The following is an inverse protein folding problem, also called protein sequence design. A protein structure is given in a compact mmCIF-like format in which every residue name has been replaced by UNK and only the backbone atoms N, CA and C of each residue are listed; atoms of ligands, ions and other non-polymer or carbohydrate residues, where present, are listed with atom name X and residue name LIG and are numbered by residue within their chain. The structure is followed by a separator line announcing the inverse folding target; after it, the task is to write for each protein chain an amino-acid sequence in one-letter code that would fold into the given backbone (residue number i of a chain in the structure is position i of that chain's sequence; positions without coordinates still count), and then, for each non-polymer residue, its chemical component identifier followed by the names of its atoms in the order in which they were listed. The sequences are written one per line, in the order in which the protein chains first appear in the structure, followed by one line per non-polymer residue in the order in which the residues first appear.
data_IF_464596121555
#
_entry.id   IF_464596121555
#
_cell.length_a   1.000
_cell.length_b   1.000
_cell.length_c   1.000
_cell.angle_alpha   90.00
_cell.angle_beta   90.00
_cell.angle_gamma   90.00
#
_symmetry.space_group_name_H-M   'P 1'
#
loop_
_entity.id
_entity.type
_entity.pdbx_description
1 polymer ?
#
# COMPACT_ATOMS: atom_id res chain seq x y z
N UNK A 1 16.07 13.15 7.51
CA UNK A 1 15.50 12.21 6.66
C UNK A 1 14.67 12.96 5.71
N UNK A 2 15.37 12.65 4.54
CA UNK A 2 14.79 13.26 3.05
C UNK A 2 13.80 12.48 2.12
N UNK A 3 12.32 13.24 2.56
CA UNK A 3 11.32 12.88 1.17
C UNK A 3 10.89 12.93 0.16
N UNK A 4 10.51 12.27 -1.43
CA UNK A 4 10.41 12.74 -2.49
C UNK A 4 8.53 12.27 -2.69
N UNK A 5 8.45 13.52 -2.77
CA UNK A 5 7.03 13.22 -2.96
C UNK A 5 6.20 13.41 -4.35
N UNK A 6 5.60 12.39 -5.01
CA UNK A 6 5.51 12.42 -6.18
C UNK A 6 4.18 12.49 -6.51
N UNK A 7 2.87 13.29 -6.84
CA UNK A 7 1.62 14.17 -6.77
C UNK A 7 0.56 13.28 -7.32
N UNK A 8 1.47 12.71 -8.84
CA UNK A 8 0.51 11.59 -9.74
C UNK A 8 -0.42 12.54 -10.38
N UNK A 9 -1.51 11.89 -10.77
CA UNK A 9 -2.64 11.89 -11.67
C UNK A 9 -4.03 12.17 -10.81
N UNK A 10 -4.82 13.15 -11.26
CA UNK A 10 -6.04 13.25 -10.50
C UNK A 10 -6.23 13.75 -8.99
N UNK A 11 -7.16 12.91 -8.25
CA UNK A 11 -7.04 13.68 -6.98
C UNK A 11 -5.45 13.68 -6.19
N UNK A 12 -4.38 13.14 -6.98
CA UNK A 12 -2.92 13.22 -6.49
C UNK A 12 -2.78 13.84 -5.80
N UNK A 13 -2.46 15.56 -6.04
CA UNK A 13 -2.00 16.45 -5.70
C UNK A 13 -3.14 17.68 -4.81
N UNK A 14 -4.12 17.23 -5.01
CA UNK A 14 -4.87 17.57 -3.16
C UNK A 14 -4.52 16.79 -2.13
N UNK A 15 -5.05 15.36 -2.36
CA UNK A 15 -3.93 14.26 -1.34
C UNK A 15 -2.81 14.24 -0.36
N UNK A 16 -1.78 14.71 -1.47
CA UNK A 16 -0.60 15.19 -1.03
C UNK A 16 -0.44 15.96 -0.49
N UNK A 17 -1.02 17.48 -1.11
CA UNK A 17 -0.91 18.72 0.12
C UNK A 17 -1.52 18.60 1.39
N UNK A 18 -2.91 17.34 1.93
CA UNK A 18 -3.48 17.29 2.62
C UNK A 18 -2.61 16.51 3.55
N UNK A 19 -1.68 15.62 3.29
CA UNK A 19 -0.84 14.58 3.64
C UNK A 19 0.36 15.44 4.35
N UNK A 20 0.89 16.33 3.35
CA UNK A 20 1.85 17.62 3.94
C UNK A 20 1.58 17.92 5.20
N UNK A 21 0.24 19.29 4.89
CA UNK A 21 0.07 19.30 6.25
C UNK A 21 0.13 18.66 7.86
N UNK A 22 -0.36 17.39 7.21
CA UNK A 22 0.02 16.15 8.46
C UNK A 22 1.05 16.17 8.87
N UNK A 23 2.19 15.64 7.68
CA UNK A 23 3.87 15.76 8.09
C UNK A 23 4.45 16.73 8.48
N UNK A 24 4.03 18.21 8.46
CA UNK A 24 4.07 19.47 8.97
C UNK A 24 4.13 19.23 9.53
N UNK A 25 3.45 19.34 10.89
CA UNK A 25 2.97 19.31 12.19
C UNK A 25 3.47 18.08 12.93
N UNK A 26 3.55 17.07 12.25
CA UNK A 26 4.06 15.73 13.03
C UNK A 26 6.12 15.70 12.76
N UNK A 27 6.73 17.04 11.90
CA UNK A 27 8.11 16.85 11.86
C UNK A 27 8.20 17.88 13.20
N UNK A 28 7.01 19.33 12.92
CA UNK A 28 7.20 19.77 14.02
C UNK A 28 7.70 19.58 15.64
N UNK A 29 5.97 18.86 15.50
CA UNK A 29 5.97 18.42 17.26
C UNK A 29 7.03 17.09 18.13
N UNK A 30 7.68 16.61 16.79
CA UNK A 30 8.15 15.59 16.98
C UNK A 30 9.83 15.51 16.95
N UNK A 31 9.40 16.85 16.50
CA UNK A 31 11.09 16.93 15.80
C UNK A 31 11.89 16.06 15.10
N UNK A 32 11.12 15.58 13.85
CA UNK A 32 11.88 14.83 12.95
C UNK A 32 12.85 14.71 11.94
N UNK A 33 13.30 16.06 11.90
CA UNK A 33 14.03 16.55 11.32
C UNK A 33 14.15 16.17 9.60
N UNK A 34 12.69 16.08 9.05
CA UNK A 34 12.52 15.41 7.21
C UNK A 34 12.33 16.97 6.77
N UNK A 35 13.07 16.99 5.58
CA UNK A 35 12.93 17.80 4.29
C UNK A 35 12.23 17.26 3.32
N UNK A 36 11.66 17.58 1.93
CA UNK A 36 11.22 16.88 1.58
C UNK A 36 11.27 18.03 0.10
N UNK A 37 11.01 17.38 -1.39
CA UNK A 37 10.73 18.06 -2.50
C UNK A 37 9.41 17.39 -3.61
N UNK A 38 9.11 18.10 -3.99
CA UNK A 38 8.04 17.32 -4.78
C UNK A 38 8.30 17.28 -7.00
N UNK A 39 8.31 16.56 -7.18
CA UNK A 39 8.56 16.32 -8.43
C UNK A 39 7.19 15.79 -9.01
N UNK A 40 7.35 16.11 -10.68
CA UNK A 40 6.20 15.98 -11.43
C UNK A 40 6.20 14.75 -12.21
N UNK A 41 4.67 14.20 -11.95
CA UNK A 41 4.94 12.47 -12.70
C UNK A 41 3.35 12.32 -13.04
N UNK A 42 3.65 11.45 -14.21
CA UNK A 42 2.05 11.27 -14.59
C UNK A 42 1.72 12.35 -16.02
N UNK A 43 0.65 12.19 -16.45
CA UNK A 43 -0.02 12.95 -17.43
C UNK A 43 0.36 14.41 -17.75
N UNK A 44 0.46 15.14 -16.68
CA UNK A 44 0.76 16.51 -16.59
C UNK A 44 2.57 16.76 -16.80
N UNK A 45 3.04 15.08 -16.33
CA UNK A 45 4.38 15.24 -16.78
C UNK A 45 4.69 15.26 -18.09
N UNK A 46 3.63 13.89 -18.90
CA UNK A 46 3.52 13.41 -20.16
C UNK A 46 3.61 15.27 -20.88
N UNK A 47 2.70 15.69 -20.52
CA UNK A 47 2.87 16.95 -21.46
C UNK A 47 3.32 17.94 -21.26
N UNK A 48 4.89 18.10 -20.27
CA UNK A 48 5.49 19.52 -20.26
C UNK A 48 7.21 18.65 -20.61
N UNK A 49 6.98 17.21 -20.11
CA UNK A 49 8.33 16.90 -20.55
C UNK A 49 8.48 15.37 -21.12
N UNK A 50 7.46 15.21 -22.08
CA UNK A 50 7.28 13.94 -23.32
C UNK A 50 7.52 12.72 -22.50
N UNK A 51 7.38 12.57 -21.05
CA UNK A 51 7.36 11.12 -20.57
C UNK A 51 6.39 11.35 -18.82
N UNK A 52 5.72 10.44 -18.51
CA UNK A 52 5.18 10.02 -17.17
C UNK A 52 5.70 10.00 -16.47
N UNK A 53 7.43 9.47 -16.51
CA UNK A 53 8.29 9.60 -15.03
C UNK A 53 9.74 10.36 -15.81
N UNK A 54 9.56 11.08 -15.81
CA UNK A 54 11.09 12.21 -15.81
C UNK A 54 12.08 11.59 -15.34
N UNK A 55 13.35 11.47 -15.85
CA UNK A 55 14.57 11.34 -14.98
C UNK A 55 14.70 12.22 -13.82
N UNK A 56 15.02 13.33 -13.79
CA UNK A 56 15.02 14.00 -12.87
C UNK A 56 14.14 13.40 -11.34
N UNK A 57 12.73 13.21 -12.04
CA UNK A 57 12.03 12.66 -10.88
C UNK A 57 12.51 11.29 -10.29
N UNK A 58 12.60 10.61 -11.22
CA UNK A 58 13.52 9.05 -11.10
C UNK A 58 14.32 9.07 -10.45
N UNK A 59 15.43 9.62 -10.51
CA UNK A 59 16.73 10.13 -10.08
C UNK A 59 16.85 10.59 -8.27
N UNK A 60 15.39 11.35 -8.05
CA UNK A 60 15.55 11.66 -6.77
C UNK A 60 14.86 10.97 -6.11
N UNK A 61 13.61 10.17 -6.16
CA UNK A 61 13.01 8.74 -6.00
C UNK A 61 14.31 7.90 -5.65
N UNK A 62 15.29 7.71 -6.37
CA UNK A 62 16.13 6.34 -5.97
C UNK A 62 17.17 7.12 -5.30
N UNK A 63 17.09 8.61 -4.76
CA UNK A 63 18.27 8.88 -3.93
C UNK A 63 17.32 9.67 -2.39
N UNK A 64 15.98 9.17 -2.05
CA UNK A 64 15.25 9.55 -1.13
C UNK A 64 15.47 8.24 -0.19
N UNK A 65 15.40 8.88 1.26
CA UNK A 65 14.92 7.79 2.57
C UNK A 65 13.47 7.14 2.45
N UNK A 66 12.56 8.06 2.04
CA UNK A 66 11.56 7.22 1.57
C UNK A 66 10.41 8.17 0.88
N UNK A 67 9.52 7.92 0.38
CA UNK A 67 9.19 7.90 -1.26
C UNK A 67 7.38 8.23 -0.94
N UNK A 68 6.39 9.75 -0.79
CA UNK A 68 5.24 9.71 -0.67
C UNK A 68 4.46 9.82 -2.34
N UNK A 69 4.39 8.84 -2.93
CA UNK A 69 4.02 8.21 -4.10
C UNK A 69 1.98 8.71 -4.37
N UNK A 70 1.39 9.58 -4.83
CA UNK A 70 0.42 9.59 -5.30
C UNK A 70 -0.31 8.94 -6.18
N UNK A 71 -2.02 8.69 -6.54
CA UNK A 71 -2.35 7.93 -7.62
C UNK A 71 -1.90 8.11 -9.16
N UNK A 72 -1.81 7.24 -9.65
CA UNK A 72 -1.31 7.50 -11.42
C UNK A 72 -2.61 6.78 -12.10
N UNK A 73 -3.12 7.44 -13.15
CA UNK A 73 -3.95 6.71 -14.36
C UNK A 73 -3.01 5.99 -15.04
N UNK A 74 -2.37 4.91 -14.59
CA UNK A 74 -1.57 4.06 -15.93
C UNK A 74 -2.22 3.43 -16.78
N UNK A 75 -3.66 3.08 -16.56
CA UNK A 75 -3.83 2.56 -18.00
C UNK A 75 -4.59 3.81 -18.56
N UNK A 76 -4.57 5.31 -18.56
CA UNK A 76 -4.35 6.24 -19.51
C UNK A 76 -2.74 6.87 -20.51
N UNK A 77 -1.79 5.84 -19.98
CA UNK A 77 -0.76 6.27 -20.35
C UNK A 77 -0.33 5.50 -21.85
N UNK A 78 0.82 6.58 -22.51
CA UNK A 78 0.86 5.71 -24.23
C UNK A 78 1.74 4.64 -24.01
N UNK A 79 2.03 3.98 -25.39
CA UNK A 79 3.31 2.95 -25.04
C UNK A 79 4.30 3.30 -24.59
N UNK A 80 5.22 2.67 -23.96
CA UNK A 80 6.68 3.12 -23.22
C UNK A 80 7.61 3.83 -24.26
N UNK A 81 7.10 3.68 -25.56
CA UNK A 81 8.22 4.06 -26.91
C UNK A 81 7.44 5.59 -26.93
N UNK A 82 6.74 5.68 -26.73
CA UNK A 82 6.33 7.29 -26.56
C UNK A 82 5.91 7.42 -25.23
N UNK A 83 6.84 8.17 -24.41
CA UNK A 83 7.31 8.33 -22.93
C UNK A 83 6.01 7.62 -21.59
N UNK A 84 4.91 6.37 -21.94
CA UNK A 84 4.66 5.94 -20.95
C UNK A 84 4.94 4.93 -20.14
N UNK A 85 5.42 5.57 -19.22
CA UNK A 85 5.98 4.97 -18.08
C UNK A 85 5.32 4.30 -16.73
N UNK A 86 4.75 3.59 -16.31
CA UNK A 86 3.99 3.67 -14.97
C UNK A 86 5.04 3.45 -13.69
N UNK A 87 5.24 4.93 -13.07
CA UNK A 87 6.08 5.22 -11.53
C UNK A 87 6.01 4.03 -10.54
N UNK A 88 5.11 3.78 -10.62
CA UNK A 88 4.81 3.00 -8.92
C UNK A 88 5.34 1.67 -9.38
N UNK A 89 5.13 1.38 -10.66
CA UNK A 89 5.73 -0.16 -11.46
C UNK A 89 7.27 -0.13 -11.38
N UNK A 90 8.07 1.08 -11.87
CA UNK A 90 9.49 1.11 -12.13
C UNK A 90 9.94 1.05 -10.95
N UNK A 91 9.14 2.20 -10.08
CA UNK A 91 9.89 1.88 -8.52
C UNK A 91 9.69 1.05 -7.76
N UNK A 92 9.17 0.04 -7.72
CA UNK A 92 8.92 -1.16 -7.19
C UNK A 92 10.04 -2.34 -7.25
N UNK A 93 10.26 -2.27 -8.87
CA UNK A 93 11.27 -2.69 -9.41
C UNK A 93 12.68 -2.61 -8.97
N UNK A 94 12.50 -0.86 -9.39
CA UNK A 94 14.08 -0.53 -9.48
C UNK A 94 14.77 -0.48 -7.85
N UNK A 95 14.07 -0.36 -6.62
CA UNK A 95 14.28 -0.26 -5.64
C UNK A 95 14.30 -1.54 -4.85
N UNK A 96 13.63 -3.10 -5.12
CA UNK A 96 13.23 -3.96 -4.99
C UNK A 96 12.43 -3.78 -3.36
N UNK A 97 11.32 -3.00 -3.78
CA UNK A 97 10.09 -3.00 -2.90
C UNK A 97 9.10 -3.75 -2.90
N UNK A 98 10.05 -5.51 -2.51
CA UNK A 98 9.21 -6.59 -2.38
C UNK A 98 8.08 -7.12 -1.66
N UNK A 99 8.18 -6.59 -0.32
CA UNK A 99 6.58 -6.08 0.23
C UNK A 99 6.02 -5.00 0.31
N UNK A 100 4.79 -5.22 -0.43
CA UNK A 100 3.42 -4.22 -0.24
C UNK A 100 2.51 -4.97 1.25
N UNK A 101 2.40 -3.85 1.94
CA UNK A 101 1.68 -4.25 3.01
C UNK A 101 0.83 -3.48 3.22
N UNK A 102 -0.59 -3.78 3.48
CA UNK A 102 -2.24 -3.38 3.34
C UNK A 102 -2.78 -3.75 4.65
N UNK A 103 -2.87 -2.87 5.39
CA UNK A 103 -3.69 -3.11 6.99
C UNK A 103 -5.22 -2.65 6.45
N UNK A 104 -5.85 -3.12 7.57
CA UNK A 104 -7.56 -3.18 6.72
C UNK A 104 -8.09 -3.52 7.82
N UNK A 105 -8.48 -2.19 8.48
CA UNK A 105 -9.18 -2.06 9.78
C UNK A 105 -11.05 -1.47 10.04
N UNK A 106 -11.72 -2.12 10.37
CA UNK A 106 -13.32 -1.54 11.03
C UNK A 106 -12.39 -0.32 12.13
N UNK A 107 -13.85 0.61 11.42
CA UNK A 107 -13.66 1.69 12.44
C UNK A 107 -15.02 2.21 13.19
N UNK A 108 -14.76 2.74 14.30
CA UNK A 108 -15.92 2.85 15.51
C UNK A 108 -16.98 3.80 14.47
N UNK A 109 -18.37 3.92 14.95
CA UNK A 109 -18.76 4.82 14.14
C UNK A 109 -19.29 4.74 12.37
N UNK A 110 -18.59 3.76 11.44
CA UNK A 110 -18.29 3.74 10.41
C UNK A 110 -18.92 1.99 10.21
N UNK A 111 -19.96 2.37 8.76
CA UNK A 111 -20.47 1.16 8.63
C UNK A 111 -19.48 -0.05 7.79
N UNK A 112 -19.17 -0.81 8.17
CA UNK A 112 -18.54 -2.25 7.32
C UNK A 112 -19.08 -3.05 6.68
N UNK A 113 -18.76 -3.77 5.86
CA UNK A 113 -19.83 -4.73 5.11
C UNK A 113 -19.53 -5.92 5.29
N UNK A 114 -18.34 -6.85 6.10
CA UNK A 114 -18.10 -7.47 6.74
C UNK A 114 -19.11 -8.19 7.55
N UNK A 115 -19.15 -9.44 8.13
CA UNK A 115 -19.99 -9.79 9.44
C UNK A 115 -19.51 -9.65 10.92
N UNK A 116 -18.17 -9.51 10.42
CA UNK A 116 -17.77 -9.01 11.69
C UNK A 116 -16.57 -7.98 11.37
N UNK A 117 -16.24 -7.07 12.69
CA UNK A 117 -15.21 -6.45 12.42
C UNK A 117 -14.16 -7.07 12.24
N UNK A 118 -12.93 -5.93 11.33
CA UNK A 118 -11.64 -6.95 11.04
C UNK A 118 -10.99 -6.19 11.57
N UNK A 119 -9.26 -6.38 12.03
CA UNK A 119 -8.04 -5.80 11.68
C UNK A 119 -6.90 -6.81 11.56
N UNK A 120 -6.90 -6.53 10.63
CA UNK A 120 -5.49 -7.35 9.38
C UNK A 120 -4.32 -6.78 8.72
N UNK A 121 -3.83 -7.59 8.66
CA UNK A 121 -2.97 -7.18 7.39
C UNK A 121 -2.67 -7.93 6.37
N UNK A 122 -2.86 -7.22 5.16
CA UNK A 122 -2.25 -8.52 3.67
C UNK A 122 -0.35 -8.03 3.70
N UNK A 123 -0.01 -8.94 3.41
CA UNK A 123 1.56 -8.48 3.25
C UNK A 123 1.70 -9.29 2.02
N UNK A 124 1.38 -8.74 0.60
CA UNK A 124 1.74 -9.41 -0.71
C UNK A 124 2.77 -8.91 -1.04
N UNK A 125 3.14 -10.34 -1.76
CA UNK A 125 4.40 -10.25 -2.29
C UNK A 125 4.47 -8.96 -3.70
N UNK A 126 5.23 -8.50 -4.51
CA UNK A 126 5.07 -7.03 -4.78
C UNK A 126 6.16 -7.55 -6.80
N UNK A 127 6.75 -8.08 -6.44
CA UNK A 127 7.91 -7.85 -7.30
C UNK A 127 7.94 -9.07 -9.00
N UNK A 128 7.20 -10.29 -8.40
CA UNK A 128 6.80 -11.19 -9.54
C UNK A 128 5.82 -11.91 -9.56
N UNK A 129 5.20 -13.29 -9.74
CA UNK A 129 3.49 -13.67 -9.76
C UNK A 129 3.22 -13.54 -10.92
N UNK A 130 1.83 -13.16 -11.79
CA UNK A 130 1.68 -13.06 -12.78
C UNK A 130 2.04 -11.66 -13.56
N UNK A 131 2.49 -10.76 -12.58
CA UNK A 131 3.23 -9.48 -12.87
C UNK A 131 4.75 -9.64 -13.49
N UNK A 132 5.15 -11.15 -14.23
CA UNK A 132 6.58 -11.44 -14.38
C UNK A 132 7.15 -10.29 -15.62
N UNK A 133 6.38 -10.35 -16.35
CA UNK A 133 7.20 -9.28 -17.15
C UNK A 133 7.53 -8.25 -16.88
N UNK A 134 7.72 -7.84 -15.73
CA UNK A 134 8.62 -6.64 -15.11
C UNK A 134 10.17 -7.17 -14.41
N UNK A 135 9.86 -8.80 -13.99
CA UNK A 135 10.89 -9.40 -13.55
C UNK A 135 11.92 -10.39 -14.27
N UNK A 136 11.50 -10.44 -15.67
CA UNK A 136 11.75 -11.33 -16.31
C UNK A 136 13.16 -11.08 -17.51
N UNK A 137 14.76 -11.80 -16.95
CA UNK A 137 15.16 -11.37 -17.66
C UNK A 137 15.20 -11.04 -19.12
N UNK A 138 14.53 -11.81 -19.94
CA UNK A 138 14.13 -11.90 -21.46
C UNK A 138 12.89 -11.98 -21.57
N UNK A 139 12.17 -11.81 -22.85
CA UNK A 139 11.26 -12.12 -23.10
C UNK A 139 9.45 -11.58 -22.12
N UNK A 140 8.32 -11.69 -22.70
CA UNK A 140 7.69 -10.76 -21.98
C UNK A 140 7.11 -11.82 -21.15
N UNK A 141 6.01 -11.56 -19.91
CA UNK A 141 4.92 -12.14 -19.11
C UNK A 141 4.17 -12.98 -19.86
N UNK A 142 3.19 -12.28 -20.50
CA UNK A 142 2.25 -12.87 -21.27
C UNK A 142 2.81 -12.77 -23.42
N UNK A 143 1.82 -13.44 -23.92
CA UNK A 143 2.56 -14.16 -25.24
C UNK A 143 1.08 -14.62 -25.96
N UNK A 144 0.50 -13.92 -27.55
CA UNK A 144 0.03 -14.78 -28.45
C UNK A 144 0.85 -15.83 -29.17
N UNK A 145 1.10 -17.08 -29.23
CA UNK A 145 1.74 -18.18 -29.80
C UNK A 145 0.18 -18.34 -31.14
N UNK A 146 -0.84 -17.67 -31.26
CA UNK A 146 -1.69 -17.96 -32.17
C UNK A 146 -2.56 -16.89 -32.28
N UNK A 147 -3.58 -16.30 -32.90
CA UNK A 147 -4.41 -14.84 -33.08
C UNK A 147 -5.37 -15.38 -31.86
N UNK A 148 -5.81 -16.68 -31.73
CA UNK A 148 -6.67 -17.29 -30.88
C UNK A 148 -6.42 -17.52 -29.29
N UNK A 149 -4.96 -17.34 -29.14
CA UNK A 149 -4.55 -18.23 -28.19
C UNK A 149 -3.74 -17.17 -27.59
N UNK A 150 -4.21 -16.78 -26.02
CA UNK A 150 -2.73 -16.38 -25.31
C UNK A 150 -2.26 -17.01 -23.83
N UNK A 151 -1.33 -16.77 -23.56
CA UNK A 151 -0.48 -17.64 -22.56
C UNK A 151 -0.01 -16.53 -21.56
N UNK A 152 -0.08 -16.86 -20.41
CA UNK A 152 0.51 -15.84 -18.97
C UNK A 152 1.10 -16.21 -18.37
N UNK A 153 2.76 -16.37 -18.37
CA UNK A 153 3.83 -16.77 -17.44
C UNK A 153 3.63 -16.37 -15.61
N UNK A 154 3.12 -17.40 -14.90
CA UNK A 154 3.51 -17.03 -13.42
C UNK A 154 5.00 -17.46 -13.25
N UNK A 155 5.68 -16.24 -12.58
CA UNK A 155 6.83 -16.39 -11.74
C UNK A 155 6.55 -16.97 -10.53
N UNK A 156 7.09 -17.94 -9.82
CA UNK A 156 7.25 -17.98 -8.43
C UNK A 156 8.94 -18.50 -8.01
N UNK A 157 9.58 -17.93 -6.85
CA UNK A 157 11.00 -17.85 -6.87
C UNK A 157 11.25 -18.62 -5.41
N UNK A 158 11.72 -19.01 -5.00
CA UNK A 158 12.28 -19.66 -3.35
C UNK A 158 12.93 -18.21 -2.80
N UNK A 159 13.47 -17.34 -3.33
CA UNK A 159 13.91 -16.47 -2.59
C UNK A 159 12.52 -14.95 -2.52
N UNK A 160 12.13 -15.20 -2.89
CA UNK A 160 10.98 -14.13 -3.15
C UNK A 160 9.44 -14.66 -1.98
N UNK A 161 9.46 -16.14 -2.03
CA UNK A 161 8.63 -16.28 -1.46
C UNK A 161 9.17 -16.08 0.29
N UNK A 162 10.50 -16.98 0.39
CA UNK A 162 11.07 -16.48 1.77
C UNK A 162 10.67 -15.01 2.36
N UNK A 163 11.36 -14.33 1.15
CA UNK A 163 11.37 -12.62 2.11
C UNK A 163 10.06 -12.38 2.50
N UNK A 164 8.89 -12.76 1.49
CA UNK A 164 7.47 -11.98 1.99
C UNK A 164 6.87 -12.75 3.01
N UNK A 165 7.44 -13.95 3.28
CA UNK A 165 6.89 -14.83 4.85
C UNK A 165 7.80 -14.06 5.75
N UNK A 166 9.04 -13.95 5.88
CA UNK A 166 9.80 -13.18 6.54
C UNK A 166 9.23 -11.70 7.12
N UNK A 167 8.73 -10.86 5.72
CA UNK A 167 8.32 -9.75 6.33
C UNK A 167 6.84 -9.76 7.01
N UNK A 168 6.51 -11.42 7.15
CA UNK A 168 4.67 -11.68 7.71
C UNK A 168 4.96 -11.66 9.25
N UNK A 169 6.26 -12.67 9.23
CA UNK A 169 6.32 -13.07 10.51
C UNK A 169 6.98 -12.05 11.44
N UNK A 170 7.79 -11.00 11.24
CA UNK A 170 8.26 -10.05 11.92
C UNK A 170 6.82 -9.20 11.88
N UNK A 171 6.44 -8.88 11.04
CA UNK A 171 5.09 -8.17 11.28
C UNK A 171 4.23 -8.69 12.55
N UNK A 172 4.21 -9.70 12.55
CA UNK A 172 2.92 -10.56 13.45
C UNK A 172 3.73 -10.56 14.57
N UNK A 173 4.99 -10.15 14.90
CA UNK A 173 5.48 -10.66 16.24
C UNK A 173 5.16 -9.19 16.84
N UNK A 174 4.97 -8.68 16.41
CA UNK A 174 4.15 -7.21 16.98
C UNK A 174 2.69 -6.85 16.86
N UNK A 175 1.72 -8.02 16.48
CA UNK A 175 0.61 -7.93 16.66
C UNK A 175 0.20 -9.34 17.14
N UNK A 176 -1.21 -9.79 17.21
CA UNK A 176 -1.66 -10.86 17.85
C UNK A 176 -0.98 -12.42 17.49
N UNK A 177 0.18 -12.36 16.84
CA UNK A 177 0.96 -13.51 16.49
C UNK A 177 0.27 -14.59 15.76
N UNK A 178 -0.21 -14.65 14.75
CA UNK A 178 -0.69 -15.34 14.12
C UNK A 178 -0.59 -14.82 12.85
N UNK A 179 0.20 -16.06 11.71
CA UNK A 179 0.00 -15.50 9.99
C UNK A 179 -0.30 -17.06 9.59
N UNK A 180 -1.42 -16.29 8.40
CA UNK A 180 -1.80 -17.32 7.54
C UNK A 180 -1.40 -17.19 6.16
N UNK A 181 -1.43 -18.10 5.52
CA UNK A 181 -0.34 -18.29 4.17
C UNK A 181 -1.79 -18.68 3.00
N UNK A 182 -1.94 -17.47 2.47
CA UNK A 182 -3.42 -17.84 1.39
C UNK A 182 -2.34 -18.06 0.02
N UNK A 183 -3.09 -19.32 -0.51
CA UNK A 183 -2.46 -20.19 -2.14
C UNK A 183 -3.82 -21.27 -2.45
N UNK A 184 -2.80 -21.28 -3.41
CA UNK A 184 -3.72 -22.62 -4.52
C UNK A 184 -3.24 -23.80 -4.85
N UNK A 185 -2.45 -24.14 -3.93
CA UNK A 185 -1.86 -25.30 -4.22
C UNK A 185 -2.45 -26.58 -4.58
N UNK A 186 -3.65 -26.65 -4.11
CA UNK A 186 -4.49 -27.86 -4.52
C UNK A 186 -4.78 -27.92 -6.20
N UNK A 187 -4.16 -26.95 -6.82
CA UNK A 187 -4.35 -26.79 -8.32
C UNK A 187 -2.98 -26.23 -9.24
N UNK A 188 -2.27 -25.29 -8.29
CA UNK A 188 -1.21 -25.23 -8.84
C UNK A 188 -0.53 -25.46 -7.19
N UNK A 189 0.12 -27.01 -8.03
CA UNK A 189 1.21 -27.96 -7.27
C UNK A 189 2.41 -27.19 -6.90
N UNK A 190 2.98 -27.23 -8.12
CA UNK A 190 4.42 -26.39 -8.34
C UNK A 190 4.66 -25.43 -7.53
N UNK A 191 4.05 -24.14 -8.46
CA UNK A 191 4.64 -22.72 -7.61
C UNK A 191 4.04 -22.50 -6.34
N UNK A 192 2.56 -22.80 -5.94
CA UNK A 192 2.10 -22.78 -4.67
C UNK A 192 2.56 -23.68 -4.01
N UNK A 193 2.83 -24.76 -4.41
CA UNK A 193 3.79 -25.95 -3.53
C UNK A 193 5.09 -25.34 -3.04
N UNK A 194 5.72 -24.51 -3.72
CA UNK A 194 7.05 -23.54 -3.86
C UNK A 194 6.96 -22.55 -2.70
N UNK A 195 5.78 -22.00 -3.17
CA UNK A 195 5.65 -20.84 -1.96
C UNK A 195 5.34 -21.35 -0.27
N UNK A 196 4.15 -22.57 -0.48
CA UNK A 196 3.99 -22.70 0.84
C UNK A 196 5.12 -23.63 1.88
N UNK A 197 6.21 -24.30 0.90
CA UNK A 197 7.18 -24.81 1.07
C UNK A 197 8.06 -23.55 2.04
N UNK A 198 8.59 -22.47 1.10
CA UNK A 198 9.25 -21.63 1.88
C UNK A 198 8.77 -20.60 3.06
N UNK A 199 7.39 -20.83 2.94
CA UNK A 199 6.82 -20.05 3.91
C UNK A 199 6.86 -20.62 5.29
N UNK A 200 6.33 -22.01 5.15
CA UNK A 200 6.45 -23.05 6.32
C UNK A 200 8.26 -23.14 7.04
N UNK A 201 9.20 -23.24 5.98
CA UNK A 201 10.34 -23.02 6.58
C UNK A 201 10.60 -21.83 7.43
N UNK A 202 10.11 -20.50 7.15
CA UNK A 202 10.39 -19.45 7.94
C UNK A 202 9.21 -19.58 8.98
N UNK A 203 8.39 -20.28 8.94
CA UNK A 203 7.58 -20.27 10.35
C UNK A 203 8.22 -21.08 11.50
N UNK A 204 9.23 -22.30 10.87
CA UNK A 204 9.76 -22.67 12.11
C UNK A 204 10.60 -21.86 12.65
N UNK A 205 10.73 -20.88 11.98
CA UNK A 205 12.36 -20.03 12.59
C UNK A 205 10.96 -19.24 13.63
N UNK A 206 10.11 -18.99 13.85
CA UNK A 206 9.57 -18.23 14.51
C UNK A 206 8.28 -18.94 15.49
N UNK A 207 8.48 -19.92 16.57
CA UNK A 207 7.74 -20.80 17.11
C UNK A 207 6.72 -19.99 18.24
N UNK A 208 6.71 -19.17 18.20
CA UNK A 208 5.85 -17.75 18.88
C UNK A 208 5.02 -17.46 18.50
N UNK A 209 4.78 -17.68 16.91
CA UNK A 209 3.75 -17.23 15.79
C UNK A 209 2.65 -18.10 15.78
N UNK A 210 1.65 -18.56 15.77
CA UNK A 210 0.74 -19.02 15.16
C UNK A 210 0.38 -19.31 13.79
N UNK A 211 0.88 -20.42 13.16
CA UNK A 211 0.55 -20.33 11.61
C UNK A 211 -0.26 -21.10 10.80
N UNK A 212 -0.89 -20.89 9.92
CA UNK A 212 -1.96 -21.63 9.83
C UNK A 212 -2.30 -21.30 7.48
N UNK A 213 -2.55 -22.15 7.32
CA UNK A 213 -2.98 -22.49 5.38
C UNK A 213 -4.43 -21.99 5.08
N UNK A 214 -4.73 -20.78 4.00
CA UNK A 214 -6.04 -21.24 3.13
C UNK A 214 -5.71 -21.08 2.14
N UNK A 215 -7.09 -21.93 1.15
CA UNK A 215 -7.01 -21.65 0.11
C UNK A 215 -7.54 -20.31 -0.08
N UNK A 216 -7.05 -19.95 -1.76
CA UNK A 216 -7.37 -18.60 -1.49
C UNK A 216 -9.29 -18.07 -1.96
N UNK A 217 -9.85 -19.11 -2.50
CA UNK A 217 -11.32 -18.66 -2.82
C UNK A 217 -11.83 -19.20 -1.37
N UNK A 218 -11.72 -19.69 -0.23
CA UNK A 218 -12.30 -20.25 1.25
C UNK A 218 -11.33 -18.61 1.60
N UNK A 219 -10.28 -17.83 1.37
CA UNK A 219 -9.90 -16.77 2.13
C UNK A 219 -11.63 -15.83 2.31
N UNK A 220 -11.50 -15.58 0.38
CA UNK A 220 -11.93 -14.46 0.20
C UNK A 220 -13.81 -14.91 0.70
N UNK A 221 -14.21 -15.83 0.80
CA UNK A 221 -15.61 -16.11 1.56
C UNK A 221 -15.18 -15.89 3.27
N UNK A 222 -14.25 -16.28 4.24
CA UNK A 222 -14.02 -16.13 5.56
C UNK A 222 -13.64 -14.44 5.54
N UNK A 223 -12.98 -13.86 4.85
CA UNK A 223 -12.71 -12.21 4.92
C UNK A 223 -14.55 -11.13 5.00
N UNK A 224 -15.45 -12.35 4.49
CA UNK A 224 -16.89 -12.08 4.64
C UNK A 224 -17.58 -12.59 5.49
N UNK A 225 -16.83 -13.82 5.77
CA UNK A 225 -17.96 -14.36 6.84
C UNK A 225 -17.13 -14.10 8.29
N UNK A 226 -16.04 -14.25 8.38
CA UNK A 226 -15.78 -14.05 9.87
C UNK A 226 -13.66 -13.45 9.88
N UNK A 227 -13.83 -12.54 9.33
CA UNK A 227 -12.54 -11.53 9.14
C UNK A 227 -11.54 -11.47 10.47
N UNK A 228 -12.51 -11.51 11.42
CA UNK A 228 -11.62 -11.27 12.97
C UNK A 228 -10.54 -12.61 13.21
N UNK A 229 -11.07 -13.52 12.58
CA UNK A 229 -10.24 -14.51 12.77
C UNK A 229 -8.68 -14.54 12.60
N UNK A 230 -8.60 -13.24 11.39
CA UNK A 230 -7.03 -13.24 10.60
C UNK A 230 -6.27 -12.34 11.47
N UNK A 231 -4.62 -12.51 11.54
CA UNK A 231 -4.49 -11.02 11.64
C UNK A 231 -3.34 -10.75 10.87
N UNK A 232 -2.14 -12.26 10.43
CA UNK A 232 -1.30 -11.74 8.76
C UNK A 232 -1.75 -12.27 7.80
N UNK A 233 -1.72 -11.43 7.23
CA UNK A 233 -1.96 -12.50 5.63
C UNK A 233 -1.08 -12.52 5.07
N UNK A 234 -0.35 -13.51 4.71
CA UNK A 234 1.25 -14.01 3.68
C UNK A 234 0.31 -14.51 2.43
N UNK A 235 0.91 -13.80 0.76
CA UNK A 235 0.27 -14.46 -0.45
C UNK A 235 0.88 -13.96 -1.23
N UNK A 236 1.03 -14.47 -2.62
CA UNK A 236 1.40 -14.31 -3.19
C UNK A 236 0.80 -12.72 -4.24
N UNK A 237 1.42 -12.09 -5.71
CA UNK A 237 1.09 -10.90 -6.09
C UNK A 237 0.02 -10.73 -6.06
N UNK A 238 -0.86 -10.85 -7.37
CA UNK A 238 -1.87 -11.49 -7.69
C UNK A 238 -2.81 -11.50 -6.64
N UNK A 239 -2.85 -12.79 -5.85
CA UNK A 239 -3.82 -13.02 -4.67
C UNK A 239 -3.91 -12.13 -3.51
N UNK A 240 -2.78 -11.40 -3.54
CA UNK A 240 -3.10 -9.99 -2.22
C UNK A 240 -3.55 -8.87 -2.74
N UNK A 241 -3.19 -8.12 -3.58
CA UNK A 241 -3.80 -7.31 -4.82
C UNK A 241 -5.69 -7.21 -4.36
N UNK A 242 -6.05 -8.67 -4.72
CA UNK A 242 -7.48 -8.91 -4.75
C UNK A 242 -7.99 -8.73 -3.50
N UNK A 243 -7.26 -9.82 -2.66
CA UNK A 243 -8.05 -10.07 -1.46
C UNK A 243 -7.49 -8.78 -0.05
N UNK A 244 -6.70 -7.68 -0.80
CA UNK A 244 -6.42 -6.80 0.27
C UNK A 244 -7.70 -5.50 -0.43
N UNK A 245 -8.09 -5.34 -1.59
CA UNK A 245 -8.97 -4.50 -2.09
C UNK A 245 -10.24 -4.74 -1.78
N UNK A 246 -10.79 -6.20 -1.22
CA UNK A 246 -11.50 -6.99 -0.85
C UNK A 246 -11.37 -6.55 0.69
N UNK A 247 -10.55 -6.35 1.39
CA UNK A 247 -10.61 -6.10 2.64
C UNK A 247 -10.86 -5.09 3.04
N UNK A 248 -10.23 -4.41 2.38
CA UNK A 248 -10.58 -2.68 2.26
C UNK A 248 -11.97 -2.21 2.46
N UNK A 249 -12.76 -2.62 1.54
CA UNK A 249 -13.94 -2.70 1.22
C UNK A 249 -14.66 -3.44 2.59
N UNK A 250 -14.44 -4.30 2.67
CA UNK A 250 -15.73 -4.80 3.90
C UNK A 250 -15.10 -4.15 4.93
N UNK A 251 -13.98 -3.53 5.56
CA UNK A 251 -13.64 -2.88 6.90
C UNK A 251 -13.86 -1.18 6.71
N UNK A 252 -14.79 -1.09 5.63
CA UNK A 252 -15.34 0.06 5.63
C UNK A 252 -15.45 0.60 4.45
N UNK A 253 -14.32 1.22 3.83
CA UNK A 253 -13.93 1.40 2.54
C UNK A 253 -12.29 1.77 1.93
N UNK A 254 -12.54 1.70 0.62
CA UNK A 254 -10.39 1.99 0.16
C UNK A 254 -10.02 3.04 0.60
N UNK A 255 -11.00 4.10 0.77
CA UNK A 255 -10.24 5.16 0.86
C UNK A 255 -9.36 5.61 2.86
N UNK A 256 -9.94 4.68 2.92
CA UNK A 256 -9.61 4.37 4.73
C UNK A 256 -8.37 3.22 4.58
N UNK A 257 -8.06 3.08 3.48
CA UNK A 257 -6.62 2.05 3.79
C UNK A 257 -5.21 2.54 3.80
N UNK A 258 -4.54 1.98 4.38
CA UNK A 258 -3.25 2.69 4.15
C UNK A 258 -2.56 1.55 3.46
N UNK A 259 -1.40 2.04 2.81
CA UNK A 259 -0.29 1.36 2.02
C UNK A 259 1.14 1.80 1.80
N UNK A 260 2.18 0.52 2.04
CA UNK A 260 3.51 1.19 1.93
C UNK A 260 4.01 -0.24 0.93
N UNK A 261 4.79 -0.21 -0.07
CA UNK A 261 5.98 -0.82 -0.38
C UNK A 261 7.08 -0.77 0.10
N UNK A 262 7.46 -2.16 0.70
CA UNK A 262 8.77 -1.74 1.53
C UNK A 262 9.57 -2.86 1.22
N UNK A 263 11.23 -2.23 0.83
CA UNK A 263 12.34 -3.07 0.39
C UNK A 263 13.07 -3.18 1.96
N UNK A 264 14.51 -3.96 1.42
CA UNK A 264 15.22 -3.68 2.62
C UNK A 264 16.04 -2.35 2.80
N UNK A 265 15.93 -1.25 1.80
CA UNK A 265 16.82 -0.36 1.96
C UNK A 265 15.90 1.21 1.56
N UNK A 266 14.50 0.59 0.66
CA UNK A 266 13.84 1.76 0.44
C UNK A 266 12.05 1.49 1.08
N UNK A 267 11.19 2.48 1.14
CA UNK A 267 10.03 2.61 1.33
C UNK A 267 9.21 3.90 0.64
N UNK A 268 7.90 3.12 0.11
CA UNK A 268 7.36 3.96 -0.75
C UNK A 268 5.72 3.85 -0.19
N UNK A 269 5.63 5.11 0.91
CA UNK A 269 4.06 5.21 0.99
C UNK A 269 2.91 5.21 -0.46
N UNK A 270 2.11 5.15 -0.64
CA UNK A 270 1.48 4.86 -1.48
C UNK A 270 -0.36 4.67 -1.17
N UNK A 271 -1.19 5.21 -1.74
CA UNK A 271 -2.87 5.55 -1.60
C UNK A 271 -2.81 3.70 -2.51
N UNK A 272 -3.82 3.25 -1.85
CA UNK A 272 -4.67 1.57 -1.96
C UNK A 272 -5.43 2.23 -3.25
N UNK A 273 -5.73 3.50 -3.37
CA UNK A 273 -7.39 3.83 -4.26
C UNK A 273 -6.33 4.13 -5.42
N UNK A 274 -7.41 4.21 -6.37
CA UNK A 274 -6.84 5.11 -7.89
C UNK A 274 -7.03 6.70 -7.71
N UNK A 275 -6.47 7.37 -9.52
CA UNK A 275 -6.52 8.49 -9.16
C UNK A 275 -7.83 9.51 -9.35
N UNK A 276 -9.37 9.05 -9.46
CA UNK A 276 -10.46 9.38 -9.51
C UNK A 276 -10.15 10.95 -10.38
N UNK A 277 -10.09 10.92 -11.75
CA UNK A 277 -10.11 12.14 -12.27
C UNK A 277 -11.25 13.11 -12.60
N UNK A 278 -12.24 12.43 -12.33
CA UNK A 278 -14.16 12.83 -12.76
C UNK A 278 -14.06 13.68 -11.41
N UNK A 279 -13.44 13.62 -9.89
CA UNK A 279 -13.22 14.53 -8.86
C UNK A 279 -12.53 15.65 -8.80
N UNK A 280 -10.92 14.99 -9.57
CA UNK A 280 -10.03 16.13 -9.06
C UNK A 280 -9.90 17.51 -8.87
N UNK A 281 -9.54 17.87 -7.71
CA UNK A 281 -9.50 19.73 -7.95
C UNK A 281 -10.65 20.00 -7.71
N UNK A 282 -11.64 19.03 -7.18
CA UNK A 282 -13.23 19.30 -6.73
C UNK A 282 -12.95 20.08 -5.12
N UNK A 283 -12.13 19.33 -4.62
CA UNK A 283 -12.04 20.02 -2.40
C UNK A 283 -13.22 18.50 -2.56
N UNK A 284 -12.95 17.43 -3.13
CA UNK A 284 -13.70 16.33 -2.84
C UNK A 284 -12.93 15.01 -2.14
N UNK A 285 -11.83 14.68 -2.55
CA UNK A 285 -10.85 14.00 -1.89
C UNK A 285 -10.91 13.32 -1.16
N UNK A 286 -11.28 12.19 -0.43
CA UNK A 286 -10.58 11.52 1.09
C UNK A 286 -9.17 11.60 0.81
N UNK A 287 -8.56 12.09 1.94
CA UNK A 287 -6.70 12.35 2.03
C UNK A 287 -6.56 10.87 2.67
N UNK A 288 -7.49 10.39 3.21
CA UNK A 288 -6.71 9.27 4.96
C UNK A 288 -5.89 8.13 4.34
N UNK A 289 -6.59 7.30 2.51
CA UNK A 289 -5.79 6.42 2.53
C UNK A 289 -3.96 6.84 2.33
N UNK A 290 -3.94 7.69 1.57
CA UNK A 290 -2.48 8.57 1.97
C UNK A 290 -1.61 9.22 3.43
N UNK A 291 -2.84 9.35 3.95
CA UNK A 291 -2.26 10.14 5.31
C UNK A 291 -1.59 8.74 6.05
N UNK A 292 -2.67 8.37 6.04
CA UNK A 292 -2.27 6.39 6.60
C UNK A 292 -0.92 5.57 5.75
N UNK A 293 -1.05 5.90 4.95
CA UNK A 293 0.43 5.55 4.03
C UNK A 293 1.92 6.23 4.39
N UNK A 294 1.67 7.39 4.64
CA UNK A 294 3.05 8.22 5.37
C UNK A 294 2.82 7.82 7.01
N UNK A 295 1.99 7.35 7.47
CA UNK A 295 2.41 6.95 8.79
C UNK A 295 3.24 5.81 8.90
N UNK A 296 2.26 4.64 7.83
CA UNK A 296 3.18 3.54 7.63
C UNK A 296 4.47 3.63 7.30
N UNK A 297 5.01 4.89 6.68
CA UNK A 297 6.48 5.20 5.99
C UNK A 297 7.17 5.52 7.10
N UNK A 298 6.93 6.14 7.80
CA UNK A 298 7.50 7.44 8.94
C UNK A 298 7.77 5.66 10.14
N UNK A 299 6.40 5.00 10.46
CA UNK A 299 7.13 3.94 10.96
C UNK A 299 7.77 3.15 10.85
N UNK A 300 7.85 2.61 9.27
CA UNK A 300 8.94 1.81 8.74
C UNK A 300 10.51 2.41 8.72
N UNK A 301 10.53 3.77 9.02
CA UNK A 301 11.88 4.39 8.83
C UNK A 301 12.08 4.81 10.30
N UNK A 302 11.52 4.74 11.47
CA UNK A 302 11.24 4.44 12.60
C UNK A 302 12.19 3.68 13.40
N UNK A 303 11.23 2.69 12.68
CA UNK A 303 11.68 0.98 13.22
C UNK A 303 13.18 0.52 12.05
N UNK A 304 13.39 1.21 11.12
CA UNK A 304 14.71 1.17 10.63
C UNK A 304 16.05 1.05 11.29
N UNK A 305 15.61 2.74 11.46
CA UNK A 305 16.87 3.15 12.02
C UNK A 305 17.06 3.58 13.11
N UNK A 306 16.38 3.05 14.38
CA UNK A 306 16.04 3.14 16.00
C UNK A 306 15.62 4.34 16.22
N UNK A 307 15.10 5.27 15.56
CA UNK A 307 14.34 6.83 15.78
C UNK A 307 12.55 6.66 16.69
N UNK A 308 12.92 6.38 17.12
CA UNK A 308 11.43 6.35 18.47
C UNK A 308 10.49 7.91 18.12
N UNK A 309 10.99 8.52 17.70
CA UNK A 309 9.84 10.07 17.76
C UNK A 309 9.36 9.59 16.43
N UNK A 310 10.16 8.88 15.40
CA UNK A 310 9.15 8.71 14.28
C UNK A 310 7.93 7.31 13.79
N UNK A 311 8.30 6.61 15.39
CA UNK A 311 7.29 5.82 15.52
C UNK A 311 6.20 6.11 16.39
N UNK A 312 6.50 7.06 17.39
CA UNK A 312 5.40 8.05 18.15
C UNK A 312 4.92 8.89 17.36
N UNK A 313 5.45 9.72 16.26
CA UNK A 313 4.56 10.87 15.28
C UNK A 313 3.30 9.44 14.60
N UNK A 314 4.19 8.43 13.80
CA UNK A 314 3.17 7.66 13.22
C UNK A 314 1.86 6.76 14.35
N UNK A 315 2.18 6.74 15.04
CA UNK A 315 1.49 6.08 16.16
C UNK A 315 0.05 7.44 16.48
N UNK A 316 0.09 8.39 16.29
CA UNK A 316 -0.49 9.78 16.53
C UNK A 316 -1.45 9.78 15.44
N UNK A 317 -1.28 9.58 14.73
CA UNK A 317 -2.16 9.92 12.97
C UNK A 317 -3.41 8.94 13.39
N UNK A 318 -3.47 7.84 13.20
CA UNK A 318 -4.78 6.86 13.59
C UNK A 318 -5.86 6.87 13.97
N UNK A 319 -5.47 7.21 15.85
CA UNK A 319 -6.27 7.35 16.55
C UNK A 319 -6.80 8.57 16.51
N UNK A 320 -6.13 10.00 15.84
CA UNK A 320 -6.93 11.43 15.33
C UNK A 320 -8.19 11.03 14.08
N UNK A 321 -7.31 9.95 13.26
CA UNK A 321 -7.87 9.91 12.46
C UNK A 321 -9.92 9.27 12.69
N UNK A 322 -9.49 7.79 13.64
CA UNK A 322 -10.77 7.37 14.03
C UNK A 322 -11.76 8.18 14.91
N UNK A 323 -11.29 9.13 15.47
CA UNK A 323 -12.29 10.13 16.14
C UNK A 323 -13.07 10.99 15.52
N UNK A 324 -12.19 11.24 14.10
CA UNK A 324 -13.03 12.09 13.45
C UNK A 324 -13.67 11.35 12.49
N UNK A 325 -13.34 10.37 12.05
CA UNK A 325 -14.61 9.56 10.82
C UNK A 325 -15.81 8.77 12.21
N UNK A 326 -15.28 8.77 13.47
CA UNK A 326 -16.55 8.30 14.21
C UNK A 326 -17.71 9.52 13.94
N UNK A 327 -17.73 10.56 13.59
CA UNK A 327 -18.79 11.55 13.85
C UNK A 327 -19.07 12.28 12.34
N UNK A 328 -20.40 11.85 11.93
CA UNK A 328 -20.67 11.94 10.95
C UNK A 328 -20.54 13.31 10.05
N UNK A 329 -20.57 14.55 11.01
CA UNK A 329 -19.93 15.83 10.27
C UNK A 329 -18.96 16.49 10.35
N UNK A 330 -18.07 15.16 10.46
CA UNK A 330 -16.53 15.16 10.66
C UNK A 330 -16.34 14.74 9.04
N UNK A 331 -16.61 13.96 8.30
CA UNK A 331 -16.48 12.77 7.44
C UNK A 331 -16.26 13.57 5.89
N UNK A 332 -15.35 12.70 5.03
CA UNK A 332 -15.65 13.44 3.66
C UNK A 332 -17.07 12.58 2.89
N UNK A 333 -17.06 13.11 1.33
CA UNK A 333 -18.62 12.50 0.76
C UNK A 333 -18.91 10.87 0.71
N UNK A 334 -17.50 10.27 0.43
CA UNK A 334 -17.54 8.85 0.52
C UNK A 334 -17.97 7.76 1.39
N UNK A 335 -17.51 8.93 2.72
CA UNK A 335 -17.71 8.02 4.10
C UNK A 335 -19.29 8.75 4.69
N UNK A 336 -19.90 9.47 3.74
CA UNK A 336 -21.42 9.44 3.87
C UNK A 336 -21.44 11.15 4.82
N UNK A 337 -20.12 11.90 4.81
CA UNK A 337 -20.56 13.74 5.24
C UNK A 337 -20.72 14.36 4.72
N UNK A 338 -20.18 15.47 4.63
CA UNK A 338 -20.20 16.91 3.93
C UNK A 338 -18.55 17.51 3.88
N UNK A 339 -17.81 16.89 4.26
CA UNK A 339 -16.66 17.78 4.33
C UNK A 339 -15.59 17.60 3.10
N UNK A 340 -15.07 18.63 2.60
CA UNK A 340 -13.96 18.63 1.80
C UNK A 340 -12.46 18.10 2.25
N UNK A 341 -11.63 18.00 1.45
CA UNK A 341 -10.50 17.33 1.53
C UNK A 341 -9.31 18.45 2.25
N UNK A 342 -9.46 19.65 2.65
CA UNK A 342 -8.68 20.74 2.92
C UNK A 342 -9.89 21.06 4.42
N UNK A 343 -10.98 20.72 4.56
CA UNK A 343 -11.40 21.00 5.88
C UNK A 343 -11.62 19.65 6.53
N UNK A 344 -11.49 18.49 6.27
CA UNK A 344 -11.15 17.08 6.66
C UNK A 344 -9.18 17.23 6.85
N UNK A 345 -8.48 17.62 6.24
CA UNK A 345 -7.22 17.72 6.94
C UNK A 345 -7.41 18.55 7.58
N UNK A 346 -7.19 19.77 7.79
CA UNK A 346 -7.10 21.24 8.92
C UNK A 346 -8.36 20.48 10.49
N UNK A 347 -9.10 19.73 10.37
CA UNK A 347 -9.85 19.20 11.48
C UNK A 347 -8.92 17.92 11.59
N UNK A 348 -8.24 17.19 11.20
CA UNK A 348 -7.16 15.99 11.37
C UNK A 348 -6.24 16.67 12.41
N UNK A 349 -5.66 17.30 11.67
CA UNK A 349 -4.10 18.48 12.34
C UNK A 349 -5.16 19.06 14.10
N UNK A 350 -5.85 19.75 13.40
CA UNK A 350 -6.02 19.73 14.85
C UNK A 350 -6.55 18.62 15.76
N UNK A 351 -7.17 17.58 15.47
CA UNK A 351 -7.43 16.69 16.26
C UNK A 351 -6.18 16.19 16.45
N UNK A 352 -4.99 15.80 16.17
CA UNK A 352 -3.77 15.75 16.72
C UNK A 352 -3.42 16.26 17.86
N UNK A 353 -3.40 17.87 17.22
CA UNK A 353 -2.75 18.74 17.79
C UNK A 353 -3.14 18.60 19.35
N UNK A 354 -4.49 18.19 19.90
CA UNK A 354 -5.54 18.22 21.02
C UNK A 354 -5.00 16.32 21.84
N UNK A 355 -4.22 15.51 21.35
CA UNK A 355 -4.09 14.42 21.78
C UNK A 355 -2.10 14.29 21.96
N UNK A 356 -1.67 15.17 21.65
CA UNK A 356 -0.32 15.44 21.97
C UNK A 356 -0.28 16.21 23.30
#
# INVERSE_FOLDING_TARGET
MHLVILPGDGIGPEICDATLQVLSLLNERFGLGLTWESHDIGLGALARHGTTFPAAARGAAMAADGIILGPVSHNNYPPKAEGGINPSGDLRLSLDLYANIRPSRSRDGLKFWGRMPMDLVIVRENTEGFYADRSMHMGPGEFMPTPDMALAVRKITAHACERIARAAFELAMGRKRHVTAVHKANVLRVSDGLFLREVRKVASEYPDVAYDEQLVDSMSAMLVRDAARFDVVVTTNMYGDILSDEAAELSGSLGLAGSINAGESHCMAQAQHGSAPDIAGQDKANPVSLILSAALLLNWLGRRHGLENFIRAAAAVEPAIDALVARPESRTADLGGALGTRAFSAALVAGILRRL
#
